data_IF_119861453783
#
_entry.id   IF_119861453783
#
_cell.length_a   1.000
_cell.length_b   1.000
_cell.length_c   1.000
_cell.angle_alpha   90.00
_cell.angle_beta   90.00
_cell.angle_gamma   90.00
#
_symmetry.space_group_name_H-M   'P 1'
#
loop_
_entity.id
_entity.type
_entity.pdbx_description
1 polymer ?
#
# COMPACT_ATOMS: atom_id res chain seq x y z
N UNK A 1 18.62 -0.19 16.00
CA UNK A 1 16.91 0.00 15.43
C UNK A 1 16.45 -1.83 15.77
N UNK A 2 15.08 -1.62 16.48
CA UNK A 2 14.27 -2.67 16.88
C UNK A 2 13.82 -3.53 15.58
N UNK A 3 13.73 -4.80 15.22
CA UNK A 3 12.88 -5.43 14.44
C UNK A 3 11.43 -4.75 14.44
N UNK A 4 11.04 -4.57 15.26
CA UNK A 4 9.72 -3.65 16.12
C UNK A 4 9.58 -2.18 15.40
N UNK A 5 10.54 -1.67 15.63
CA UNK A 5 10.95 -0.39 15.13
C UNK A 5 10.94 -0.31 13.58
N UNK A 6 11.48 -0.60 12.95
CA UNK A 6 11.88 -0.89 11.99
C UNK A 6 10.61 -1.06 10.82
N UNK A 7 9.39 -2.49 11.37
CA UNK A 7 8.24 -2.40 10.67
C UNK A 7 7.72 -1.18 10.56
N UNK A 8 7.75 -0.87 12.01
CA UNK A 8 6.70 0.38 11.75
C UNK A 8 7.39 2.07 10.79
N UNK A 9 8.72 1.68 10.52
CA UNK A 9 9.60 2.53 9.57
C UNK A 9 8.97 2.51 8.09
N UNK A 10 9.15 1.13 8.14
CA UNK A 10 9.13 0.49 6.54
C UNK A 10 7.36 1.15 6.05
N UNK A 11 6.42 0.58 7.00
CA UNK A 11 4.89 1.04 7.23
C UNK A 11 4.72 2.39 6.74
N UNK A 12 5.27 2.85 7.18
CA UNK A 12 5.20 4.72 7.42
C UNK A 12 5.78 5.20 5.85
N UNK A 13 7.30 4.54 5.74
CA UNK A 13 7.93 5.12 4.65
C UNK A 13 7.32 4.93 3.13
N UNK A 14 6.93 3.39 3.06
CA UNK A 14 6.13 2.87 1.86
C UNK A 14 5.22 2.73 1.86
N UNK A 15 4.30 3.64 2.82
CA UNK A 15 3.06 3.47 2.69
C UNK A 15 2.31 2.50 2.53
N UNK A 16 2.71 1.31 3.46
CA UNK A 16 2.25 -0.38 3.00
C UNK A 16 0.94 -0.41 3.34
N UNK A 17 0.03 -1.09 2.60
CA UNK A 17 -1.19 -1.46 3.10
C UNK A 17 -1.62 -1.94 4.20
N UNK A 18 -2.60 -1.32 5.11
CA UNK A 18 -2.55 -2.30 6.51
C UNK A 18 -3.89 -3.36 5.93
N UNK A 19 -3.69 -4.48 6.36
CA UNK A 19 -5.01 -5.42 6.36
C UNK A 19 -6.05 -4.58 7.72
N UNK A 20 -7.10 -4.68 7.18
CA UNK A 20 -8.84 -4.16 8.18
C UNK A 20 -8.96 -4.79 8.62
N UNK A 21 -9.12 -4.81 9.83
CA UNK A 21 -9.44 -5.63 11.24
C UNK A 21 -8.06 -6.47 11.58
N UNK A 22 -7.50 -6.16 12.20
CA UNK A 22 -6.38 -7.01 12.95
C UNK A 22 -6.57 -7.65 13.73
N UNK A 23 -7.50 -8.38 14.83
CA UNK A 23 -7.42 -9.10 15.82
C UNK A 23 -6.56 -10.39 16.11
N UNK A 24 -5.82 -10.34 15.18
CA UNK A 24 -5.12 -11.79 15.45
C UNK A 24 -3.70 -11.54 14.48
N UNK A 25 -2.86 -11.90 15.19
CA UNK A 25 -1.42 -11.86 14.51
C UNK A 25 -1.20 -13.35 13.88
N UNK A 26 -0.47 -12.89 12.75
CA UNK A 26 0.31 -14.29 11.97
C UNK A 26 1.40 -14.59 12.65
N UNK A 27 2.04 -13.87 13.67
CA UNK A 27 3.51 -14.28 14.11
C UNK A 27 2.74 -14.78 16.01
N UNK A 28 3.39 -16.23 16.12
CA UNK A 28 2.90 -16.67 18.10
C UNK A 28 3.76 -15.77 18.72
N UNK A 29 4.72 -14.46 18.47
CA UNK A 29 5.07 -13.69 19.73
C UNK A 29 4.42 -12.67 20.00
N UNK A 30 3.70 -11.98 18.67
CA UNK A 30 2.57 -10.61 18.64
C UNK A 30 1.63 -11.15 19.30
N UNK A 31 1.45 -10.48 20.16
CA UNK A 31 -0.18 -9.70 20.73
C UNK A 31 -0.89 -8.80 20.21
N UNK A 32 -2.08 -8.86 20.21
CA UNK A 32 -2.65 -8.17 19.67
C UNK A 32 -3.25 -6.57 19.98
N UNK A 33 -2.24 -6.42 21.32
CA UNK A 33 -2.23 -5.30 22.27
C UNK A 33 -0.95 -4.20 21.30
N UNK A 34 -0.05 -5.12 20.51
CA UNK A 34 1.35 -4.73 19.95
C UNK A 34 1.01 -3.13 19.36
N UNK A 35 1.26 -2.04 19.91
CA UNK A 35 2.07 -0.91 18.91
C UNK A 35 2.29 -1.46 17.60
N UNK A 36 3.02 -2.26 17.21
CA UNK A 36 3.83 -2.50 16.07
C UNK A 36 2.92 -3.41 15.54
N UNK A 37 2.07 -4.19 15.74
CA UNK A 37 0.94 -5.18 15.00
C UNK A 37 0.78 -5.27 13.32
N UNK A 38 0.34 -3.64 13.24
CA UNK A 38 -0.39 -3.76 11.50
C UNK A 38 0.97 -3.66 11.03
N UNK A 39 2.26 -2.69 11.78
CA UNK A 39 3.42 -2.26 10.70
C UNK A 39 3.99 -4.15 10.55
N UNK A 40 4.05 -5.04 11.60
CA UNK A 40 4.39 -6.30 11.25
C UNK A 40 3.86 -7.04 9.85
N UNK A 41 2.35 -7.02 10.44
CA UNK A 41 1.48 -7.79 9.37
C UNK A 41 1.91 -7.08 7.79
N UNK A 42 1.48 -5.88 7.57
CA UNK A 42 2.02 -4.90 6.77
C UNK A 42 3.11 -5.51 5.89
N UNK A 43 4.58 -5.52 6.55
CA UNK A 43 5.78 -6.12 5.87
C UNK A 43 6.01 -7.63 5.57
N UNK A 44 4.73 -8.27 6.52
CA UNK A 44 4.67 -9.58 5.94
C UNK A 44 3.67 -9.86 4.82
N UNK A 45 2.67 -9.47 4.86
CA UNK A 45 1.87 -8.86 3.29
C UNK A 45 2.05 -8.37 1.92
N UNK A 46 3.36 -7.29 2.19
CA UNK A 46 3.81 -6.85 1.59
C UNK A 46 5.61 -8.16 1.04
N UNK A 47 5.69 -9.39 1.95
CA UNK A 47 6.83 -9.78 1.30
C UNK A 47 7.90 -9.58 1.60
N UNK A 48 7.91 -8.48 2.81
CA UNK A 48 8.78 -8.02 2.85
C UNK A 48 10.11 -9.08 3.81
N UNK A 49 9.37 -9.20 4.62
CA UNK A 49 9.79 -10.24 5.92
C UNK A 49 9.25 -11.41 6.23
N UNK A 50 9.43 -12.70 6.40
CA UNK A 50 8.87 -13.74 7.10
C UNK A 50 9.40 -14.04 8.35
N UNK A 51 9.68 -12.70 9.21
CA UNK A 51 10.21 -12.75 11.06
C UNK A 51 11.66 -13.84 11.27
N UNK A 52 11.55 -14.02 11.90
CA UNK A 52 12.97 -14.55 12.32
C UNK A 52 12.93 -16.14 12.55
N UNK A 53 11.87 -16.65 12.43
CA UNK A 53 11.64 -18.41 12.42
C UNK A 53 10.30 -18.11 11.64
N UNK A 54 10.71 -19.94 10.83
CA UNK A 54 8.96 -19.83 10.29
C UNK A 54 8.48 -21.16 10.73
N UNK A 55 8.82 -21.81 11.49
CA UNK A 55 8.34 -22.90 12.27
C UNK A 55 8.51 -23.34 13.79
N UNK A 56 7.96 -22.88 14.75
CA UNK A 56 7.16 -22.06 14.61
C UNK A 56 7.29 -20.20 13.88
N UNK A 57 6.13 -19.91 12.97
CA UNK A 57 6.23 -18.59 12.72
C UNK A 57 6.67 -17.61 13.93
N UNK A 58 7.69 -16.58 13.57
CA UNK A 58 7.81 -16.10 15.18
C UNK A 58 8.77 -14.38 14.24
N UNK A 59 8.55 -12.98 15.26
CA UNK A 59 8.67 -11.99 14.53
C UNK A 59 10.14 -11.69 14.53
N UNK A 60 10.37 -12.18 16.28
CA UNK A 60 11.24 -11.39 17.41
C UNK A 60 11.55 -9.58 17.29
N UNK A 61 10.42 -9.10 17.80
CA UNK A 61 10.42 -7.81 17.87
C UNK A 61 11.76 -7.71 18.73
N UNK A 62 12.17 -7.62 19.61
CA UNK A 62 13.42 -7.13 20.58
C UNK A 62 14.96 -7.53 19.55
N UNK A 63 14.90 -7.96 18.25
CA UNK A 63 15.98 -8.61 17.67
C UNK A 63 16.69 -7.07 16.91
N UNK A 64 17.80 -6.53 17.40
CA UNK A 64 18.50 -5.79 16.97
C UNK A 64 18.70 -6.21 15.18
N UNK A 65 18.31 -5.15 14.40
CA UNK A 65 18.28 -5.22 12.38
C UNK A 65 20.01 -4.67 12.30
N UNK A 66 20.61 -5.58 12.01
CA UNK A 66 21.90 -5.05 11.51
C UNK A 66 21.86 -4.40 10.19
N UNK A 67 22.47 -3.66 9.93
CA UNK A 67 22.97 -2.86 8.46
C UNK A 67 22.75 -3.39 7.26
N UNK A 68 23.36 -4.64 6.92
CA UNK A 68 23.17 -5.75 6.25
C UNK A 68 21.75 -6.33 5.77
N UNK A 69 21.80 -6.67 6.97
CA UNK A 69 19.75 -6.93 6.96
C UNK A 69 18.95 -5.80 6.43
N UNK A 70 19.21 -4.61 7.51
CA UNK A 70 18.38 -3.16 6.74
C UNK A 70 18.60 -3.18 5.36
N UNK A 71 19.97 -3.18 5.03
CA UNK A 71 19.87 -2.62 3.47
C UNK A 71 18.96 -4.19 2.32
N UNK A 72 18.99 -5.33 2.86
CA UNK A 72 18.02 -6.27 2.25
C UNK A 72 16.34 -6.01 2.20
N UNK A 73 16.02 -5.49 3.54
CA UNK A 73 14.56 -5.15 3.99
C UNK A 73 14.17 -3.81 2.77
N UNK A 74 15.30 -2.94 2.92
CA UNK A 74 14.78 -1.76 1.76
C UNK A 74 15.05 -2.31 0.37
N UNK A 75 15.37 -3.32 -0.17
CA UNK A 75 15.56 -3.43 -1.38
C UNK A 75 14.22 -4.38 -1.22
N UNK A 76 13.57 -4.61 -1.04
CA UNK A 76 12.25 -5.97 -0.41
C UNK A 76 11.25 -5.08 -0.70
N UNK A 77 11.41 -3.51 0.26
CA UNK A 77 10.56 -2.87 0.45
C UNK A 77 9.98 -1.73 -0.81
N UNK A 78 10.95 -1.32 -1.89
CA UNK A 78 11.19 -0.45 -3.07
C UNK A 78 10.34 -1.79 -3.95
N UNK A 79 11.05 -2.81 -3.90
CA UNK A 79 10.60 -3.50 -4.90
C UNK A 79 8.85 -4.08 -4.40
N UNK A 80 8.48 -4.21 -3.62
CA UNK A 80 6.96 -4.14 -3.20
C UNK A 80 6.16 -2.71 -3.07
N UNK A 81 6.86 -1.64 -3.20
CA UNK A 81 6.36 -0.35 -3.82
C UNK A 81 5.84 0.02 -4.85
N UNK A 82 6.91 -0.15 -5.79
CA UNK A 82 6.96 -0.50 -7.45
C UNK A 82 6.31 -1.02 -7.67
N UNK A 83 5.71 -2.34 -6.83
CA UNK A 83 4.96 -3.33 -7.27
C UNK A 83 3.33 -2.18 -6.96
N UNK A 84 3.04 -2.19 -6.16
CA UNK A 84 2.03 -1.12 -5.56
C UNK A 84 1.59 0.00 -6.11
N UNK A 85 2.67 0.64 -7.34
CA UNK A 85 2.61 1.68 -8.45
C UNK A 85 1.89 0.96 -9.21
N UNK A 86 2.11 -0.22 -9.45
CA UNK A 86 1.68 -0.87 -11.02
C UNK A 86 0.04 -1.69 -10.61
N UNK A 87 0.11 -1.85 -9.01
CA UNK A 87 -1.32 -2.13 -8.92
C UNK A 87 -2.40 -0.98 -8.68
N UNK A 88 -1.65 0.16 -8.01
CA UNK A 88 -2.37 1.55 -8.29
C UNK A 88 -2.24 1.97 -9.67
N UNK A 89 -1.71 1.74 -10.99
CA UNK A 89 -2.01 1.85 -11.90
C UNK A 89 -2.52 0.88 -12.64
N UNK A 90 -3.22 -0.06 -12.01
CA UNK A 90 -4.08 -1.20 -12.19
C UNK A 90 -5.60 -0.81 -12.24
N UNK A 91 -6.17 -0.43 -13.60
CA UNK A 91 -7.29 -0.23 -13.98
C UNK A 91 -8.33 -1.46 -13.46
N UNK A 92 -8.72 -1.66 -12.57
CA UNK A 92 -9.53 -2.83 -12.44
C UNK A 92 -9.80 -3.02 -10.79
N UNK A 93 -9.18 -2.29 -9.62
CA UNK A 93 -9.26 -2.91 -8.39
C UNK A 93 -9.98 -0.86 -8.09
N UNK A 94 -11.25 -0.49 -8.75
CA UNK A 94 -11.65 0.61 -8.26
C UNK A 94 -13.13 -0.14 -7.15
N UNK A 95 -13.22 -0.03 -5.87
CA UNK A 95 -13.97 0.31 -5.16
C UNK A 95 -14.61 1.32 -5.07
N UNK A 96 -15.73 1.32 -5.59
CA UNK A 96 -16.59 2.83 -6.09
C UNK A 96 -16.15 4.40 -4.94
N UNK A 97 -15.34 4.39 -6.24
CA UNK A 97 -15.62 6.20 -5.85
C UNK A 97 -14.95 6.73 -7.62
N UNK A 98 -16.08 7.02 -8.96
CA UNK A 98 -15.80 7.34 -9.79
C UNK A 98 -15.38 9.04 -9.58
N UNK A 99 -14.44 9.45 -9.23
CA UNK A 99 -14.15 10.61 -10.04
C UNK A 99 -12.63 11.05 -10.19
N UNK A 100 -12.28 10.48 -11.85
CA UNK A 100 -10.62 10.36 -12.26
C UNK A 100 -10.35 12.31 -12.49
N UNK A 101 -9.46 12.46 -11.90
CA UNK A 101 -9.40 14.79 -12.44
C UNK A 101 -8.37 14.19 -13.12
N UNK A 102 -8.37 14.75 -14.72
CA UNK A 102 -7.48 14.56 -15.22
C UNK A 102 -6.72 16.25 -15.60
N UNK A 103 -5.66 16.44 -14.87
CA UNK A 103 -4.77 17.31 -15.24
C UNK A 103 -4.15 17.90 -16.09
N UNK A 104 -3.88 19.24 -17.05
CA UNK A 104 -2.88 19.57 -17.83
C UNK A 104 -2.69 20.50 -17.61
N UNK A 105 -1.48 21.53 -18.12
CA UNK A 105 -0.65 22.29 -17.58
C UNK A 105 -1.52 23.85 -17.42
N UNK A 106 -2.74 24.14 -18.37
CA UNK A 106 -4.05 25.28 -17.92
C UNK A 106 -5.38 24.63 -17.31
N UNK A 107 -5.80 23.75 -16.43
CA UNK A 107 -7.19 22.83 -16.12
C UNK A 107 -7.03 21.69 -16.40
N UNK A 108 -8.19 21.78 -14.68
CA UNK A 108 -8.94 20.18 -14.17
C UNK A 108 -10.28 20.71 -14.84
N UNK A 109 -10.61 18.70 -14.96
CA UNK A 109 -11.70 18.36 -15.91
C UNK A 109 -12.26 17.27 -14.81
N UNK A 110 -13.70 17.07 -14.58
CA UNK A 110 -14.72 16.30 -13.81
C UNK A 110 -15.50 15.88 -15.02
N UNK A 111 -14.95 14.12 -15.57
CA UNK A 111 -16.09 13.20 -16.44
C UNK A 111 -17.05 13.17 -15.50
N UNK A 112 -18.37 13.59 -15.67
CA UNK A 112 -19.66 12.65 -15.31
C UNK A 112 -19.68 11.36 -15.97
N UNK A 113 -20.09 10.05 -15.52
CA UNK A 113 -20.56 8.89 -15.92
C UNK A 113 -20.92 9.20 -17.90
N UNK A 114 -19.97 8.67 -18.47
CA UNK A 114 -20.48 8.50 -19.48
C UNK A 114 -20.19 6.79 -19.84
N UNK A 115 -21.48 6.03 -19.79
CA UNK A 115 -21.57 4.91 -20.50
C UNK A 115 -20.99 4.70 -21.96
N UNK A 116 -20.52 3.77 -21.45
CA UNK A 116 -19.13 3.43 -22.92
C UNK A 116 -19.90 2.58 -24.25
N UNK A 117 -21.21 2.85 -24.23
CA UNK A 117 -22.08 2.21 -25.42
C UNK A 117 -22.72 2.47 -26.33
N UNK A 118 -22.75 4.54 -26.61
CA UNK A 118 -23.41 5.40 -27.43
C UNK A 118 -22.33 5.94 -28.09
N UNK A 119 -22.30 5.89 -29.36
CA UNK A 119 -21.47 6.60 -30.40
C UNK A 119 -20.97 8.18 -29.94
N UNK A 120 -20.28 8.12 -30.03
CA UNK A 120 -19.92 9.85 -29.85
C UNK A 120 -19.22 10.19 -31.13
N UNK A 121 -20.39 11.23 -31.36
CA UNK A 121 -20.08 12.83 -31.71
C UNK A 121 -21.45 13.34 -31.04
N UNK A 122 -21.34 13.95 -29.94
CA UNK A 122 -22.37 14.94 -29.28
C UNK A 122 -21.75 15.97 -28.20
N UNK A 123 -20.57 15.58 -28.07
CA UNK A 123 -19.95 16.03 -26.61
C UNK A 123 -19.20 17.41 -27.05
N UNK A 124 -19.46 17.96 -28.04
CA UNK A 124 -18.09 19.20 -27.85
C UNK A 124 -19.13 20.67 -27.89
N UNK A 125 -20.09 20.39 -26.82
CA UNK A 125 -20.79 21.50 -26.52
C UNK A 125 -21.47 22.18 -24.71
N UNK A 126 -20.92 21.96 -24.61
CA UNK A 126 -21.08 22.38 -23.14
C UNK A 126 -19.95 23.37 -22.23
N UNK A 127 -19.54 24.05 -23.02
CA UNK A 127 -18.12 25.42 -22.54
C UNK A 127 -18.96 26.02 -21.94
N UNK A 128 -18.93 25.58 -20.43
CA UNK A 128 -19.28 27.29 -19.67
C UNK A 128 -18.80 28.35 -19.96
N UNK A 129 -19.47 29.40 -20.51
CA UNK A 129 -19.19 30.84 -20.73
C UNK A 129 -20.17 31.59 -19.80
N UNK A 130 -19.47 32.72 -19.52
CA UNK A 130 -18.46 33.14 -18.82
C UNK A 130 -18.74 33.29 -16.95
#
# INVERSE_FOLDING_TARGET
MLRSEMAVFLQGAFRLDVPDDITSSSFSDIGPDAPYLDAAEAVLVAGITRGCSVEPMRYCPEDPVRRDTMASFLARALRAADLQAVLDFAPGRQIMQSLTVGEDERNVWICEEANITEDVPSFLNRQLAP
#
